data_IF_721459494348
#
_entry.id   IF_721459494348
#
_cell.length_a   1.000
_cell.length_b   1.000
_cell.length_c   1.000
_cell.angle_alpha   90.00
_cell.angle_beta   90.00
_cell.angle_gamma   90.00
#
_symmetry.space_group_name_H-M   'P 1'
#
loop_
_entity.id
_entity.type
_entity.pdbx_description
1 polymer ?
#
# COMPACT_ATOMS: atom_id res chain seq x y z
N UNK A 1 13.16 -2.50 3.84
CA UNK A 1 12.78 -1.03 3.80
C UNK A 1 14.26 -0.45 3.80
N UNK A 2 14.34 1.05 3.15
CA UNK A 2 15.33 1.89 3.30
C UNK A 2 15.45 1.69 5.26
N UNK A 3 16.59 2.17 5.85
CA UNK A 3 17.00 2.84 6.40
C UNK A 3 16.14 4.59 6.88
N UNK A 4 15.98 4.87 7.93
CA UNK A 4 15.58 6.48 7.69
C UNK A 4 16.65 7.39 6.90
N UNK A 5 15.74 7.91 6.31
CA UNK A 5 16.72 8.58 5.53
C UNK A 5 16.32 10.01 5.33
N UNK A 6 17.32 11.03 5.08
CA UNK A 6 16.80 12.82 5.87
C UNK A 6 16.40 13.71 5.02
N UNK A 7 16.94 12.73 3.12
CA UNK A 7 16.13 13.43 1.99
C UNK A 7 15.93 12.62 0.60
N UNK A 8 15.24 13.12 0.17
CA UNK A 8 15.03 12.10 -1.38
C UNK A 8 16.72 11.80 -1.86
N UNK A 9 17.44 12.35 -2.11
CA UNK A 9 19.10 12.01 -2.18
C UNK A 9 19.28 10.76 -1.29
N UNK A 10 19.18 10.65 -0.01
CA UNK A 10 19.46 9.45 0.69
C UNK A 10 18.97 8.19 0.22
N UNK A 11 17.21 8.08 0.12
CA UNK A 11 16.46 7.34 -0.48
C UNK A 11 16.58 7.01 -1.29
N UNK A 12 17.22 7.84 -2.95
CA UNK A 12 17.15 6.99 -4.07
C UNK A 12 18.32 6.44 -4.00
N UNK A 13 19.76 7.18 -2.90
CA UNK A 13 21.06 6.30 -2.66
C UNK A 13 20.74 4.84 -2.41
N UNK A 14 19.81 4.66 -0.79
CA UNK A 14 19.11 3.28 -0.46
C UNK A 14 18.34 2.43 -1.08
N UNK A 15 17.63 2.68 -1.53
CA UNK A 15 16.60 2.10 -3.24
C UNK A 15 17.74 1.98 -3.74
N UNK A 16 18.35 2.24 -4.39
CA UNK A 16 19.63 1.77 -5.85
C UNK A 16 20.94 0.59 -5.18
N UNK A 17 20.70 0.97 -3.79
CA UNK A 17 21.99 -0.19 -3.51
C UNK A 17 20.80 -1.22 -3.14
N UNK A 18 19.59 -1.21 -2.29
CA UNK A 18 19.00 -2.27 -2.24
C UNK A 18 18.31 -3.24 -3.45
N UNK A 19 17.85 -2.36 -4.07
CA UNK A 19 17.76 -3.03 -5.97
C UNK A 19 19.37 -3.86 -6.29
N UNK A 20 20.20 -3.49 -6.52
CA UNK A 20 21.54 -4.00 -6.85
C UNK A 20 21.51 -5.45 -6.39
N UNK A 21 21.47 -5.36 -4.89
CA UNK A 21 21.59 -6.87 -3.93
C UNK A 21 20.88 -7.37 -4.42
N UNK A 22 19.35 -6.96 -4.47
CA UNK A 22 18.74 -7.88 -4.84
C UNK A 22 18.64 -8.98 -6.36
N UNK A 23 18.97 -7.92 -7.36
CA UNK A 23 19.24 -8.02 -8.65
C UNK A 23 20.73 -9.13 -8.81
N UNK A 24 21.57 -8.78 -7.84
CA UNK A 24 22.76 -9.78 -7.88
C UNK A 24 22.71 -11.11 -7.39
N UNK A 25 21.39 -11.16 -6.33
CA UNK A 25 21.37 -12.71 -5.48
C UNK A 25 20.02 -13.49 -6.45
N UNK A 26 19.40 -12.36 -7.46
CA UNK A 26 18.60 -12.89 -7.95
C UNK A 26 18.78 -14.05 -9.25
N UNK A 27 20.25 -13.15 -10.01
CA UNK A 27 21.10 -13.26 -11.10
C UNK A 27 21.80 -14.84 -10.77
N UNK A 28 22.36 -14.59 -9.50
CA UNK A 28 23.33 -16.32 -9.06
C UNK A 28 22.39 -17.10 -8.85
N UNK A 29 20.81 -17.11 -9.18
CA UNK A 29 20.17 -18.18 -8.84
C UNK A 29 19.32 -18.11 -10.11
N UNK A 30 19.81 -17.74 -11.07
CA UNK A 30 18.97 -17.93 -13.03
C UNK A 30 17.46 -17.18 -12.72
N UNK A 31 17.10 -16.19 -11.82
CA UNK A 31 16.15 -15.54 -11.58
C UNK A 31 16.58 -13.94 -12.28
N UNK A 32 15.52 -13.37 -12.95
CA UNK A 32 14.95 -12.23 -13.38
C UNK A 32 14.04 -11.24 -12.10
N UNK A 33 14.43 -10.27 -11.86
CA UNK A 33 13.69 -8.98 -11.12
C UNK A 33 12.70 -8.45 -12.66
N UNK A 34 11.74 -8.01 -11.66
CA UNK A 34 10.78 -6.81 -12.48
C UNK A 34 10.46 -6.16 -11.68
N UNK A 35 10.12 -4.74 -11.84
CA UNK A 35 8.98 -3.61 -11.06
C UNK A 35 7.74 -3.71 -11.89
N UNK A 36 7.27 -4.11 -10.88
CA UNK A 36 5.62 -3.93 -11.62
C UNK A 36 4.33 -4.09 -10.25
N UNK A 37 3.06 -3.45 -10.60
CA UNK A 37 2.14 -3.30 -9.11
C UNK A 37 1.74 -4.20 -9.26
N UNK A 38 0.89 -5.51 -10.32
CA UNK A 38 0.32 -6.26 -10.68
C UNK A 38 1.31 -7.32 -10.67
N UNK A 39 1.11 -8.96 -10.85
CA UNK A 39 1.79 -9.71 -11.95
C UNK A 39 0.66 -10.35 -13.08
N UNK A 40 1.60 -9.91 -14.24
CA UNK A 40 0.97 -9.36 -15.68
C UNK A 40 -0.14 -10.89 -16.27
N UNK A 41 0.44 -12.23 -15.62
CA UNK A 41 -0.48 -13.48 -16.22
C UNK A 41 -0.52 -14.14 -15.06
N UNK A 42 0.05 -14.04 -13.63
CA UNK A 42 -0.33 -15.18 -12.92
C UNK A 42 -1.77 -14.69 -12.49
N UNK A 43 -2.27 -15.79 -12.30
CA UNK A 43 -3.75 -16.90 -11.47
C UNK A 43 -3.66 -16.02 -9.71
N UNK A 44 -4.60 -15.66 -9.48
CA UNK A 44 -4.53 -15.26 -8.05
C UNK A 44 -4.89 -16.93 -7.05
N UNK A 45 -5.82 -17.58 -7.38
CA UNK A 45 -6.54 -18.95 -7.63
C UNK A 45 -4.91 -19.59 -7.67
N UNK A 46 -4.23 -19.53 -7.98
CA UNK A 46 -3.02 -20.72 -7.90
C UNK A 46 -2.67 -20.27 -7.12
N UNK A 47 -2.16 -19.47 -6.47
CA UNK A 47 -1.35 -18.71 -4.87
C UNK A 47 -1.47 -19.26 -3.78
N UNK A 48 -0.71 -19.82 -3.32
CA UNK A 48 -0.64 -19.88 -1.96
C UNK A 48 -0.53 -18.29 -1.07
N UNK A 49 -1.63 -19.00 0.41
CA UNK A 49 -1.09 -17.76 1.40
C UNK A 49 0.07 -18.18 2.05
N UNK A 50 1.04 -16.96 2.02
CA UNK A 50 2.54 -17.07 3.20
C UNK A 50 1.36 -17.69 4.25
N UNK A 51 2.30 -18.86 4.88
CA UNK A 51 1.95 -19.04 6.28
C UNK A 51 1.82 -18.47 7.46
N UNK A 52 1.56 -16.96 6.98
CA UNK A 52 1.62 -16.36 9.03
C UNK A 52 0.29 -16.02 9.46
N UNK A 53 0.21 -15.73 10.64
CA UNK A 53 -1.25 -15.65 11.32
C UNK A 53 -1.38 -14.66 10.91
N UNK A 54 -0.92 -13.40 10.64
CA UNK A 54 -1.89 -12.24 10.07
C UNK A 54 -2.19 -12.44 9.22
N UNK A 55 -1.98 -13.19 8.04
CA UNK A 55 -2.36 -13.53 6.80
C UNK A 55 -3.70 -14.29 6.53
N UNK A 56 -3.78 -15.18 7.33
CA UNK A 56 -4.66 -16.30 7.82
C UNK A 56 -6.05 -15.53 8.44
N UNK A 57 -5.73 -14.97 9.09
CA UNK A 57 -6.82 -13.75 10.06
C UNK A 57 -7.64 -13.17 8.86
N UNK A 58 -6.76 -12.30 8.23
CA UNK A 58 -7.18 -11.53 6.92
C UNK A 58 -7.90 -12.13 5.85
N UNK A 59 -7.43 -13.25 5.43
CA UNK A 59 -8.19 -14.14 4.67
C UNK A 59 -9.56 -14.95 5.03
N UNK A 60 -9.48 -15.14 6.30
CA UNK A 60 -11.02 -15.90 6.93
C UNK A 60 -11.98 -14.45 7.25
N UNK A 61 -11.12 -13.21 7.69
CA UNK A 61 -12.27 -12.08 7.62
C UNK A 61 -12.46 -11.51 6.14
N UNK A 62 -11.75 -11.32 5.09
CA UNK A 62 -12.05 -10.69 3.86
C UNK A 62 -12.09 -11.83 2.56
N UNK A 63 -11.98 -13.20 2.99
CA UNK A 63 -12.14 -14.36 1.85
C UNK A 63 -11.88 -14.24 0.43
N UNK A 64 -12.46 -14.07 -0.46
CA UNK A 64 -11.89 -14.13 -2.08
C UNK A 64 -11.44 -12.67 -1.89
N UNK A 65 -11.55 -11.27 -1.49
CA UNK A 65 -11.07 -10.05 -1.45
C UNK A 65 -9.48 -10.14 -1.41
N UNK A 66 -9.11 -10.65 0.00
CA UNK A 66 -7.69 -11.00 0.90
C UNK A 66 -7.23 -11.97 -0.46
N UNK A 67 -7.59 -13.19 -1.17
CA UNK A 67 -7.12 -14.62 -1.82
C UNK A 67 -6.62 -13.80 -3.15
N UNK A 68 -7.65 -12.99 -3.82
CA UNK A 68 -7.48 -11.95 -5.09
C UNK A 68 -6.65 -11.07 -4.89
N UNK A 69 -5.82 -10.61 -3.58
CA UNK A 69 -4.86 -9.63 -3.45
C UNK A 69 -3.51 -9.62 -4.29
N UNK A 70 -3.04 -10.41 -5.59
CA UNK A 70 -2.01 -9.87 -6.14
C UNK A 70 -1.45 -9.42 -6.62
N UNK A 71 -1.01 -8.23 -5.87
CA UNK A 71 -0.70 -6.81 -6.07
C UNK A 71 0.76 -6.10 -5.34
N UNK A 72 1.24 -5.88 -5.78
CA UNK A 72 2.48 -5.28 -5.20
C UNK A 72 2.62 -3.56 -4.76
N UNK A 73 3.03 -3.19 -3.59
CA UNK A 73 2.90 -1.72 -3.31
C UNK A 73 4.32 -1.38 -2.97
N UNK A 74 3.91 -0.06 -2.91
CA UNK A 74 5.37 0.65 -2.39
C UNK A 74 4.58 1.86 -0.99
N UNK A 75 5.35 1.92 -0.12
CA UNK A 75 4.95 2.61 1.23
C UNK A 75 6.27 3.87 1.23
N UNK A 76 5.67 4.86 1.46
CA UNK A 76 6.55 6.22 1.72
C UNK A 76 6.40 6.65 3.38
N UNK A 77 6.92 6.43 4.10
CA UNK A 77 6.48 6.84 5.50
C UNK A 77 7.40 8.45 5.87
N UNK A 78 7.07 9.75 5.81
CA UNK A 78 7.40 10.77 6.62
C UNK A 78 7.18 11.19 7.80
N UNK A 79 8.46 10.77 8.34
CA UNK A 79 8.11 11.90 10.14
C UNK A 79 7.62 13.19 10.64
N UNK A 80 6.89 12.94 10.98
CA UNK A 80 6.43 14.04 11.35
C UNK A 80 5.81 14.01 12.95
N UNK A 81 6.43 14.50 13.82
CA UNK A 81 6.11 14.45 15.50
C UNK A 81 4.48 15.50 15.95
N UNK A 82 4.28 16.44 15.14
CA UNK A 82 3.08 17.49 15.62
C UNK A 82 2.01 16.66 14.98
N UNK A 83 0.76 16.05 15.55
CA UNK A 83 -0.47 15.24 14.89
C UNK A 83 -1.57 16.07 14.68
N UNK A 84 -1.60 17.49 15.05
CA UNK A 84 -2.05 18.54 14.09
C UNK A 84 -2.08 18.58 12.58
N UNK A 85 -0.63 18.58 12.34
CA UNK A 85 0.43 18.34 11.45
C UNK A 85 0.19 17.54 10.33
N UNK A 86 0.34 16.86 11.25
CA UNK A 86 -0.39 15.19 10.03
C UNK A 86 -1.73 15.25 9.50
N UNK A 87 -2.42 15.63 9.92
CA UNK A 87 -3.84 15.78 9.44
C UNK A 87 -3.61 17.21 8.43
N UNK A 88 -3.21 18.25 8.86
CA UNK A 88 -3.12 19.11 7.69
C UNK A 88 -2.80 18.74 6.65
N UNK A 89 -1.33 17.93 6.61
CA UNK A 89 -0.58 17.53 5.62
C UNK A 89 -1.15 16.26 4.75
N UNK A 90 -1.83 15.41 5.87
CA UNK A 90 -2.86 14.39 4.87
C UNK A 90 -3.93 14.91 4.29
N UNK A 91 -4.66 15.78 4.77
CA UNK A 91 -5.72 16.74 3.75
C UNK A 91 -5.28 17.38 2.77
N UNK A 92 -3.86 18.44 2.52
CA UNK A 92 -3.60 18.71 1.41
C UNK A 92 -3.01 18.02 0.50
N UNK A 93 -2.55 16.97 0.85
CA UNK A 93 -2.24 15.46 -0.49
C UNK A 93 -3.04 15.13 -0.78
N UNK A 94 -4.39 14.54 -0.68
CA UNK A 94 -5.61 14.66 -1.84
C UNK A 94 -5.52 15.01 -2.52
N UNK A 95 -5.48 15.85 -2.63
CA UNK A 95 -4.93 17.03 -3.92
C UNK A 95 -4.17 16.05 -4.78
N UNK A 96 -3.22 15.83 -4.28
CA UNK A 96 -1.81 15.67 -4.92
C UNK A 96 -1.41 14.21 -5.59
N UNK A 97 -2.85 13.46 -4.50
CA UNK A 97 -2.34 11.77 -4.76
C UNK A 97 -2.86 11.42 -6.25
N UNK A 98 -3.91 11.77 -6.97
CA UNK A 98 -4.00 11.59 -8.39
C UNK A 98 -2.56 11.78 -9.25
N UNK A 99 -2.16 12.93 -9.14
CA UNK A 99 -0.94 13.36 -9.77
C UNK A 99 0.16 12.09 -9.49
N UNK A 100 0.37 11.61 -7.83
CA UNK A 100 1.01 10.79 -7.60
C UNK A 100 1.29 9.47 -8.63
N UNK A 101 -0.20 9.19 -8.94
CA UNK A 101 -0.79 7.95 -9.22
C UNK A 101 -0.52 8.05 -10.38
N UNK A 102 -0.57 8.83 -11.65
CA UNK A 102 -0.30 9.09 -12.63
C UNK A 102 1.03 8.81 -13.22
N UNK A 103 2.10 9.45 -12.61
CA UNK A 103 3.38 9.02 -12.36
C UNK A 103 4.20 7.82 -11.63
N UNK A 104 3.35 7.03 -11.45
CA UNK A 104 3.61 5.52 -10.54
C UNK A 104 3.05 4.74 -11.29
N UNK A 105 2.10 4.51 -12.05
CA UNK A 105 1.47 3.89 -12.99
C UNK A 105 2.48 2.69 -13.14
N UNK A 106 2.38 1.59 -13.35
CA UNK A 106 2.78 0.02 -13.67
C UNK A 106 2.30 -1.02 -13.18
N UNK A 107 1.02 -1.45 -13.81
CA UNK A 107 0.10 -2.61 -13.57
C UNK A 107 -1.36 -2.44 -14.76
N UNK A 108 -0.49 -2.82 -15.68
CA UNK A 108 -1.38 -2.23 -17.21
C UNK A 108 -2.09 -3.78 -17.33
N UNK A 109 -1.37 -4.55 -16.61
CA UNK A 109 -1.94 -6.54 -17.29
C UNK A 109 -2.64 -6.79 -15.93
N UNK A 110 -3.70 -8.07 -16.14
CA UNK A 110 -4.25 -8.50 -15.12
C UNK A 110 -4.53 -9.81 -16.04
N UNK A 111 -3.39 -11.11 -15.09
CA UNK A 111 -4.54 -12.58 -15.31
C UNK A 111 -4.00 -12.73 -16.82
N UNK A 112 -2.84 -12.32 -17.82
CA UNK A 112 -2.60 -12.19 -18.93
C UNK A 112 -3.45 -11.40 -20.05
N UNK A 113 -4.54 -10.15 -19.28
CA UNK A 113 -4.72 -10.11 -19.84
C UNK A 113 -4.96 -7.98 -19.63
N UNK A 114 -4.75 -7.37 -20.91
CA UNK A 114 -4.57 -5.79 -20.74
C UNK A 114 -5.94 -5.51 -20.85
N UNK A 115 -5.54 -4.63 -19.38
CA UNK A 115 -6.64 -4.13 -18.78
C UNK A 115 -7.59 -2.89 -19.27
N UNK A 116 -6.86 -2.05 -20.00
CA UNK A 116 -6.90 -0.93 -20.73
C UNK A 116 -6.91 0.50 -19.58
N UNK A 117 -6.18 -0.16 -18.41
CA UNK A 117 -5.70 0.87 -17.50
C UNK A 117 -3.67 0.86 -16.92
N UNK A 118 -3.64 1.83 -17.23
CA UNK A 118 -2.17 1.77 -16.51
C UNK A 118 -1.60 1.86 -15.22
N UNK A 119 -3.06 1.70 -14.10
CA UNK A 119 -2.67 1.10 -12.66
C UNK A 119 -4.13 0.40 -12.63
N UNK A 120 -4.38 -1.17 -13.37
CA UNK A 120 -5.09 -1.72 -13.00
C UNK A 120 -5.16 -2.42 -11.13
N UNK A 121 -3.62 -2.23 -10.05
CA UNK A 121 -3.28 -2.30 -9.13
C UNK A 121 -4.56 -1.63 -8.10
N UNK A 122 -4.58 0.16 -8.55
CA UNK A 122 -5.76 0.66 -8.03
C UNK A 122 -6.61 -0.11 -7.69
N UNK A 123 -7.32 -0.54 -9.12
CA UNK A 123 -8.96 -1.02 -9.12
C UNK A 123 -8.94 -2.56 -8.44
N UNK A 124 -8.23 -3.38 -8.11
CA UNK A 124 -8.24 -4.13 -7.29
C UNK A 124 -7.42 -4.23 -5.60
N UNK A 125 -6.86 -3.13 -5.21
CA UNK A 125 -7.18 -2.21 -4.56
C UNK A 125 -8.55 -1.57 -3.14
N UNK A 126 -9.17 -1.12 -4.71
CA UNK A 126 -10.00 -0.28 -3.74
C UNK A 126 -11.21 -1.21 -3.64
N UNK A 127 -11.19 -2.62 -4.19
CA UNK A 127 -12.62 -3.74 -3.51
C UNK A 127 -12.33 -3.95 -1.71
N UNK A 128 -11.23 -3.62 -1.12
CA UNK A 128 -10.85 -3.45 0.13
C UNK A 128 -11.76 -2.61 0.94
N UNK A 129 -12.57 -2.65 1.96
CA UNK A 129 -13.32 -1.67 2.60
C UNK A 129 -12.13 -0.60 2.96
N UNK A 130 -12.41 0.74 3.31
CA UNK A 130 -11.68 1.75 4.06
C UNK A 130 -10.22 1.82 3.29
N UNK A 131 -10.30 1.90 1.83
CA UNK A 131 -8.97 2.23 0.91
C UNK A 131 -9.27 3.61 -0.05
N UNK A 132 -8.91 4.13 -0.59
CA UNK A 132 -8.84 5.34 -1.37
C UNK A 132 -8.48 6.21 -0.69
N UNK A 133 -8.60 7.69 -1.22
CA UNK A 133 -8.54 8.59 -0.30
C UNK A 133 -9.52 8.77 1.03
N UNK A 134 -8.95 9.41 1.52
CA UNK A 134 -9.73 9.66 3.30
C UNK A 134 -10.55 11.03 2.96
N UNK A 135 -11.31 10.37 3.71
CA UNK A 135 -12.00 12.26 4.48
C UNK A 135 -11.55 13.01 4.65
N UNK A 136 -11.93 14.43 4.25
CA UNK A 136 -11.41 15.41 5.60
C UNK A 136 -11.61 15.22 6.82
N UNK A 137 -10.02 15.76 7.79
CA UNK A 137 -10.52 16.03 9.16
C UNK A 137 -10.55 17.14 9.41
N UNK A 138 -11.19 17.85 10.38
CA UNK A 138 -10.66 19.59 11.01
C UNK A 138 -9.29 19.05 12.03
N UNK A 139 -9.50 18.40 12.87
CA UNK A 139 -8.33 17.86 13.70
C UNK A 139 -7.93 16.37 14.13
N UNK A 140 -6.82 16.32 15.04
CA UNK A 140 -6.18 14.86 15.20
C UNK A 140 -7.32 14.58 16.30
N UNK A 141 -8.19 15.38 16.87
CA UNK A 141 -9.20 14.67 17.29
C UNK A 141 -10.40 13.69 16.98
N UNK A 142 -10.69 14.56 15.97
CA UNK A 142 -11.70 14.21 15.00
C UNK A 142 -11.18 12.84 14.24
N UNK A 143 -10.33 12.29 13.96
CA UNK A 143 -9.41 11.29 12.91
C UNK A 143 -9.59 10.62 13.98
N UNK A 144 -8.57 10.85 15.65
CA UNK A 144 -8.86 9.64 16.34
C UNK A 144 -10.49 9.45 17.03
N UNK A 145 -11.02 10.31 16.99
CA UNK A 145 -12.78 9.61 17.32
C UNK A 145 -12.73 9.22 16.05
N UNK A 146 -12.92 8.96 15.07
CA UNK A 146 -13.59 7.75 13.47
C UNK A 146 -12.72 7.01 13.97
N UNK A 147 -11.22 6.23 13.95
CA UNK A 147 -10.76 5.65 14.16
C UNK A 147 -11.38 4.49 15.75
N UNK A 148 -11.60 5.10 16.54
CA UNK A 148 -12.13 5.13 17.95
C UNK A 148 -13.61 4.71 17.74
N UNK A 149 -13.92 5.28 17.19
CA UNK A 149 -15.39 4.86 16.32
C UNK A 149 -15.75 3.40 15.84
N UNK A 150 -14.54 3.09 15.08
CA UNK A 150 -14.31 1.95 14.13
C UNK A 150 -14.05 0.43 14.61
N UNK A 151 -13.58 1.23 15.61
CA UNK A 151 -13.09 -0.01 17.03
C UNK A 151 -13.89 -0.21 17.66
N UNK A 152 -15.01 0.20 18.05
CA UNK A 152 -15.58 0.38 19.04
C UNK A 152 -17.29 -0.39 18.42
N UNK A 153 -16.82 -0.38 17.31
CA UNK A 153 -18.13 -1.00 16.26
C UNK A 153 -17.90 -2.37 16.05
N UNK A 154 -16.44 -2.49 16.35
CA UNK A 154 -15.67 -3.86 15.71
C UNK A 154 -15.43 -3.49 14.54
N UNK A 155 -16.05 -3.21 13.66
CA UNK A 155 -15.19 -2.83 12.02
C UNK A 155 -14.02 -3.00 11.88
N UNK A 156 -13.18 -2.64 12.77
CA UNK A 156 -11.54 -3.30 12.98
C UNK A 156 -11.00 -3.08 14.06
N UNK A 157 -9.97 -3.88 14.59
CA UNK A 157 -9.82 -4.49 15.26
C UNK A 157 -8.40 -3.65 16.07
N UNK A 158 -7.72 -2.33 14.93
CA UNK A 158 -6.73 -1.90 15.10
C UNK A 158 -6.97 -0.46 13.76
N UNK A 159 -6.50 0.36 14.18
CA UNK A 159 -5.86 1.44 13.02
C UNK A 159 -5.22 1.05 12.20
N UNK A 160 -4.38 -0.16 11.64
CA UNK A 160 -3.72 -0.84 10.93
C UNK A 160 -4.69 -1.28 9.82
N UNK A 161 -5.69 -1.50 9.71
CA UNK A 161 -7.39 -2.04 9.48
C UNK A 161 -7.94 -0.51 8.49
N UNK A 162 -7.05 0.34 8.58
CA UNK A 162 -7.74 1.63 7.97
C UNK A 162 -6.40 1.64 6.97
N UNK A 163 -7.19 1.39 5.28
CA UNK A 163 -6.07 1.18 4.36
C UNK A 163 -6.15 2.39 3.27
N UNK A 164 -6.53 3.46 3.65
CA UNK A 164 -6.65 4.81 2.51
C UNK A 164 -4.94 5.10 1.98
N UNK A 165 -4.92 5.76 1.18
CA UNK A 165 -3.98 5.86 0.11
C UNK A 165 -2.66 6.92 0.75
N UNK A 166 -3.21 7.43 1.87
CA UNK A 166 -2.17 8.09 2.83
C UNK A 166 -2.77 8.29 4.12
N UNK A 167 -2.55 8.34 5.40
CA UNK A 167 -2.86 8.27 6.48
C UNK A 167 -1.65 8.22 7.97
N UNK A 168 -2.28 8.53 8.72
CA UNK A 168 -1.41 9.08 10.19
C UNK A 168 -0.88 7.39 10.65
N UNK A 169 0.40 7.03 10.76
CA UNK A 169 0.84 5.91 11.06
C UNK A 169 0.33 5.40 12.30
N UNK A 170 -0.48 4.16 12.53
CA UNK A 170 -0.76 3.95 13.55
C UNK A 170 -0.29 3.32 14.58
N UNK A 171 0.07 3.60 15.76
CA UNK A 171 0.95 3.26 16.82
C UNK A 171 0.30 2.58 17.72
#
# INVERSE_FOLDING_TARGET
>A
GTSVCKNAREAKFELTKMRSIIWQLARQNGLLIGAASTHPFARWQDQEIYPDERYRVLVEDMQMLARSLLIFGMHIHIGIENRELQIQIMNEMRYFLPHVLAITTNSPFWMGENTGLKSYRSKVFERFPRTNLPDEFSSWAEYEGYVNFLIKTNCIDNAKKVWWDIRPHPF
#
